data_IF_806836218770
#
_entry.id   IF_806836218770
#
_cell.length_a   1.000
_cell.length_b   1.000
_cell.length_c   1.000
_cell.angle_alpha   90.00
_cell.angle_beta   90.00
_cell.angle_gamma   90.00
#
_symmetry.space_group_name_H-M   'P 1'
#
loop_
_entity.id
_entity.type
_entity.pdbx_description
1 polymer ?
#
# COMPACT_ATOMS: atom_id res chain seq x y z
N UNK A 1 40.00 67.58 -15.80
CA UNK A 1 38.93 68.33 -14.59
C UNK A 1 38.47 67.61 -14.15
N UNK A 2 38.97 66.88 -12.73
CA UNK A 2 38.48 67.46 -11.78
C UNK A 2 37.03 68.17 -11.43
N UNK A 3 36.58 67.01 -10.64
CA UNK A 3 36.20 67.01 -9.29
C UNK A 3 34.73 65.97 -8.79
N UNK A 4 35.19 66.10 -7.48
CA UNK A 4 33.60 65.20 -7.16
C UNK A 4 32.65 65.96 -6.65
N UNK A 5 31.36 65.42 -6.36
CA UNK A 5 30.17 65.93 -5.11
C UNK A 5 29.79 64.90 -4.85
N UNK A 6 29.13 64.50 -3.73
CA UNK A 6 28.35 63.44 -3.05
C UNK A 6 27.27 64.52 -1.80
N UNK A 7 26.01 64.33 -2.25
CA UNK A 7 25.10 64.24 -1.02
C UNK A 7 24.09 64.26 -1.56
N UNK A 8 22.79 63.41 -1.20
CA UNK A 8 22.30 62.72 0.17
C UNK A 8 21.07 63.31 0.28
N UNK A 9 19.98 62.60 -0.33
CA UNK A 9 18.52 62.23 0.48
C UNK A 9 17.85 60.66 0.81
N UNK A 10 16.75 61.06 1.76
CA UNK A 10 16.77 59.98 2.49
C UNK A 10 15.23 59.14 2.42
N UNK A 11 15.79 57.78 2.73
CA UNK A 11 14.18 56.75 2.89
C UNK A 11 13.09 56.86 1.95
N UNK A 12 13.17 55.58 1.75
CA UNK A 12 11.70 55.11 1.55
C UNK A 12 11.69 53.21 1.99
N UNK A 13 11.05 52.69 2.76
CA UNK A 13 11.25 51.53 2.75
C UNK A 13 10.15 50.51 1.59
N UNK A 14 10.78 49.71 0.55
CA UNK A 14 9.93 48.88 0.21
C UNK A 14 10.78 47.56 0.34
N UNK A 15 10.11 46.65 1.62
CA UNK A 15 10.52 45.29 1.39
C UNK A 15 9.83 44.72 0.35
N UNK A 16 10.08 43.84 -0.95
CA UNK A 16 9.33 43.34 -1.35
C UNK A 16 9.76 42.16 -1.43
N UNK A 17 9.88 41.64 -0.55
CA UNK A 17 10.15 39.94 -0.42
C UNK A 17 8.90 39.01 -1.24
N UNK A 18 9.14 38.53 -2.20
CA UNK A 18 7.99 37.82 -2.93
C UNK A 18 7.87 36.86 -1.64
N UNK A 19 6.90 36.96 -0.67
CA UNK A 19 6.24 35.72 -0.55
C UNK A 19 5.83 34.61 -1.33
N UNK A 20 6.68 33.92 -1.42
CA UNK A 20 6.32 32.23 -2.16
C UNK A 20 5.93 31.72 -1.07
N UNK A 21 4.59 31.89 -1.06
CA UNK A 21 3.78 31.09 -0.08
C UNK A 21 3.86 29.49 -1.03
N UNK A 22 5.30 29.00 -0.71
CA UNK A 22 5.49 27.84 -0.88
C UNK A 22 4.37 27.35 0.00
N UNK A 23 3.31 26.41 -0.67
CA UNK A 23 3.03 25.20 -0.33
C UNK A 23 3.86 24.38 0.47
N UNK A 24 4.38 24.33 1.14
CA UNK A 24 5.27 23.25 1.43
C UNK A 24 4.53 22.01 2.14
N UNK A 25 4.33 21.36 0.89
CA UNK A 25 4.02 19.88 0.81
C UNK A 25 4.75 19.44 1.81
N UNK A 26 4.43 19.08 3.19
CA UNK A 26 5.34 18.23 4.06
C UNK A 26 5.86 16.98 3.17
N UNK A 27 6.97 17.09 3.36
CA UNK A 27 7.56 15.92 2.74
C UNK A 27 6.80 14.77 3.41
N UNK A 28 6.67 13.80 2.88
CA UNK A 28 6.71 11.96 3.08
C UNK A 28 7.64 11.77 3.65
N UNK A 29 6.55 11.41 5.31
CA UNK A 29 8.21 10.62 6.59
C UNK A 29 7.99 9.59 6.05
N UNK A 30 8.23 8.71 4.85
CA UNK A 30 8.56 7.36 4.61
C UNK A 30 8.11 7.55 3.16
N UNK A 31 9.12 7.80 2.00
CA UNK A 31 8.76 7.08 0.64
C UNK A 31 9.21 6.26 0.40
N UNK A 32 8.60 5.64 -0.61
CA UNK A 32 7.93 3.96 -0.94
C UNK A 32 9.58 3.77 -1.86
N UNK A 33 10.05 4.68 -2.86
CA UNK A 33 11.52 4.40 -3.31
C UNK A 33 12.40 4.41 -2.51
N UNK A 34 12.77 4.75 -1.31
CA UNK A 34 13.37 4.34 -0.15
C UNK A 34 13.24 2.63 0.42
N UNK A 35 12.25 1.89 0.21
CA UNK A 35 12.09 1.16 0.15
C UNK A 35 12.90 0.15 -0.73
N UNK A 36 13.08 -1.67 -0.43
CA UNK A 36 13.59 -2.58 -1.61
C UNK A 36 12.75 -2.79 -2.16
N UNK A 37 12.42 -3.23 -3.57
CA UNK A 37 11.86 -3.58 -4.52
C UNK A 37 11.97 -5.04 -4.45
N UNK A 38 10.88 -5.92 -3.92
CA UNK A 38 10.60 -7.10 -3.73
C UNK A 38 9.69 -8.20 -5.53
N UNK A 39 10.97 -8.74 -5.71
CA UNK A 39 10.63 -9.58 -6.01
C UNK A 39 10.81 -11.27 -5.92
N UNK A 40 10.26 -12.15 -6.57
CA UNK A 40 10.20 -13.69 -6.81
C UNK A 40 12.02 -14.05 -7.08
N UNK A 41 12.32 -14.75 -6.21
CA UNK A 41 13.86 -15.82 -6.48
C UNK A 41 13.01 -16.72 -6.90
N UNK A 42 14.32 -17.38 -8.05
CA UNK A 42 14.41 -18.74 -8.68
C UNK A 42 13.87 -19.94 -7.91
N UNK A 43 14.69 -19.99 -6.49
CA UNK A 43 14.34 -20.64 -5.45
C UNK A 43 12.87 -20.69 -4.89
N UNK A 44 12.33 -19.27 -4.85
CA UNK A 44 10.81 -19.40 -3.55
C UNK A 44 10.14 -19.81 -5.09
N UNK A 45 10.43 -19.80 -6.36
CA UNK A 45 9.61 -20.69 -7.59
C UNK A 45 9.25 -22.22 -7.52
N UNK A 46 10.61 -22.60 -7.02
CA UNK A 46 11.24 -23.92 -7.39
C UNK A 46 10.42 -24.43 -5.91
N UNK A 47 10.75 -23.96 -4.96
CA UNK A 47 9.43 -24.38 -3.50
C UNK A 47 8.60 -24.52 -3.65
N UNK A 48 7.64 -23.41 -4.37
CA UNK A 48 6.51 -23.38 -5.06
C UNK A 48 6.04 -25.02 -5.21
N UNK A 49 6.48 -24.99 -6.73
CA UNK A 49 6.31 -25.85 -7.29
C UNK A 49 6.05 -27.20 -5.99
N UNK A 50 7.01 -27.60 -5.61
CA UNK A 50 7.48 -28.44 -4.54
C UNK A 50 6.03 -28.58 -3.85
N UNK A 51 5.68 -27.44 -3.25
CA UNK A 51 5.01 -27.36 -2.14
C UNK A 51 3.04 -27.70 -3.04
N UNK A 52 3.52 -27.41 -4.05
CA UNK A 52 2.07 -27.86 -4.14
C UNK A 52 2.11 -29.02 -5.06
N UNK A 53 2.97 -29.40 -5.68
CA UNK A 53 3.15 -31.16 -5.42
C UNK A 53 3.02 -31.99 -4.50
N UNK A 54 3.16 -31.61 -3.45
CA UNK A 54 3.12 -32.53 -1.64
C UNK A 54 1.70 -32.20 -1.48
N UNK A 55 1.35 -30.93 -1.94
CA UNK A 55 -0.06 -30.96 -0.94
C UNK A 55 -1.09 -31.76 -2.26
N UNK A 56 -1.17 -31.65 -3.52
CA UNK A 56 -1.67 -32.66 -4.19
C UNK A 56 -1.42 -34.26 -4.14
N UNK A 57 -0.16 -34.29 -4.11
CA UNK A 57 -0.16 -36.19 -3.94
C UNK A 57 0.07 -36.71 -2.60
N UNK A 58 -0.22 -35.82 -1.29
CA UNK A 58 0.66 -36.17 0.09
C UNK A 58 -0.69 -36.09 1.07
N UNK A 59 -1.18 -35.14 0.42
CA UNK A 59 -2.80 -35.19 1.35
C UNK A 59 -3.41 -35.37 1.27
N UNK A 60 -4.38 -35.74 2.46
CA UNK A 60 -5.52 -36.74 2.31
C UNK A 60 -6.33 -36.54 1.79
N UNK A 61 -6.85 -35.73 1.74
CA UNK A 61 -7.46 -34.82 0.81
C UNK A 61 -7.79 -35.23 -0.60
N UNK A 62 -6.31 -35.49 -1.01
CA UNK A 62 -6.04 -36.24 -2.71
C UNK A 62 -6.76 -35.20 -3.87
N UNK A 63 -6.90 -33.84 -3.43
CA UNK A 63 -7.87 -33.31 -4.31
C UNK A 63 -6.45 -32.03 -4.69
N UNK A 64 -6.86 -32.19 -6.20
CA UNK A 64 -6.38 -31.15 -7.13
C UNK A 64 -6.33 -29.53 -6.86
N UNK A 65 -5.45 -28.47 -6.98
CA UNK A 65 -5.82 -27.16 -6.39
C UNK A 65 -6.39 -26.46 -7.98
N UNK A 66 -7.33 -26.60 -7.53
CA UNK A 66 -8.24 -25.16 -9.02
C UNK A 66 -7.52 -24.47 -8.88
N UNK A 67 -8.24 -23.54 -10.19
CA UNK A 67 -8.55 -22.28 -10.15
C UNK A 67 -9.38 -21.43 -8.52
N UNK A 68 -10.29 -22.48 -8.73
CA UNK A 68 -11.62 -21.79 -7.49
C UNK A 68 -10.74 -21.93 -6.00
N UNK A 69 -9.99 -23.15 -6.09
CA UNK A 69 -9.26 -22.85 -4.39
C UNK A 69 -8.32 -21.92 -4.97
N UNK A 70 -7.39 -21.72 -5.50
CA UNK A 70 -6.54 -19.97 -6.15
C UNK A 70 -7.36 -18.96 -5.80
N UNK A 71 -8.67 -18.41 -6.34
CA UNK A 71 -9.32 -17.73 -5.91
C UNK A 71 -9.92 -17.33 -4.11
N UNK A 72 -9.70 -18.24 -3.83
CA UNK A 72 -10.46 -18.54 -2.15
C UNK A 72 -8.47 -18.40 -1.43
N UNK A 73 -7.73 -18.96 -1.75
CA UNK A 73 -6.08 -18.61 -1.22
C UNK A 73 -5.86 -17.00 -1.20
N UNK A 74 -6.25 -16.18 -3.04
CA UNK A 74 -5.90 -14.34 -2.79
C UNK A 74 -6.85 -13.97 -1.75
N UNK A 75 -8.08 -14.25 -1.58
CA UNK A 75 -9.08 -13.87 -0.34
C UNK A 75 -8.42 -14.32 0.79
N UNK A 76 -8.03 -15.26 1.31
CA UNK A 76 -7.15 -15.33 2.48
C UNK A 76 -5.79 -14.78 2.75
N UNK A 77 -4.97 -14.83 1.13
CA UNK A 77 -4.15 -14.19 1.87
C UNK A 77 -4.13 -12.58 2.49
N UNK A 78 -5.00 -11.88 1.29
CA UNK A 78 -5.55 -10.69 1.17
C UNK A 78 -5.76 -10.74 3.23
N UNK A 79 -7.07 -11.06 3.46
CA UNK A 79 -7.50 -11.04 4.82
C UNK A 79 -6.17 -11.74 6.05
N UNK A 80 -5.43 -12.33 5.57
CA UNK A 80 -3.85 -12.38 6.71
C UNK A 80 -3.27 -11.27 6.71
N UNK A 81 -3.00 -10.12 5.28
CA UNK A 81 -1.78 -9.14 5.75
C UNK A 81 -2.83 -8.39 5.84
N UNK A 82 -4.75 -8.14 5.88
CA UNK A 82 -5.11 -7.39 6.76
C UNK A 82 -6.51 -7.81 7.25
N UNK A 83 -6.31 -7.39 8.68
CA UNK A 83 -7.01 -9.30 9.03
C UNK A 83 -8.34 -7.81 9.86
N UNK A 84 -7.86 -6.37 9.77
CA UNK A 84 -9.46 -6.03 10.16
C UNK A 84 -9.93 -5.15 8.78
N UNK A 85 -9.47 -5.86 7.61
CA UNK A 85 -9.95 -5.16 6.64
C UNK A 85 -10.26 -3.40 6.54
N UNK A 86 -8.97 -2.99 6.71
CA UNK A 86 -8.78 -1.58 7.05
C UNK A 86 -7.94 -1.12 5.62
N UNK A 87 -7.20 -1.76 4.87
CA UNK A 87 -6.06 -1.78 4.22
C UNK A 87 -6.28 -1.80 2.93
N UNK A 88 -7.03 -3.11 2.35
CA UNK A 88 -7.46 -2.84 0.68
C UNK A 88 -9.17 -2.37 0.50
N UNK A 89 -9.52 -2.30 -0.17
CA UNK A 89 -10.46 -2.32 -1.23
C UNK A 89 -11.49 -3.16 -1.55
N UNK A 90 -12.76 -3.54 -2.12
CA UNK A 90 -13.75 -4.48 -2.86
C UNK A 90 -12.70 -4.71 -4.74
N UNK A 91 -12.53 -2.96 -4.60
CA UNK A 91 -11.68 -3.34 -6.36
C UNK A 91 -10.32 -3.93 -6.09
N UNK A 92 -9.77 -3.85 -5.43
CA UNK A 92 -8.21 -4.82 -5.20
C UNK A 92 -8.85 -6.05 -5.14
N UNK A 93 -9.54 -6.81 -4.48
CA UNK A 93 -9.75 -7.90 -4.44
C UNK A 93 -10.08 -8.25 -5.90
N UNK A 94 -11.33 -7.73 -6.60
CA UNK A 94 -12.07 -7.78 -7.99
C UNK A 94 -10.89 -7.89 -8.88
N UNK A 95 -9.97 -6.41 -8.76
CA UNK A 95 -8.42 -6.53 -9.42
C UNK A 95 -7.51 -8.01 -9.32
N UNK A 96 -7.38 -8.73 -8.38
CA UNK A 96 -6.34 -9.58 -8.24
C UNK A 96 -7.02 -10.51 -8.80
N UNK A 97 -8.34 -11.14 -8.63
CA UNK A 97 -9.04 -12.49 -9.05
C UNK A 97 -9.10 -12.11 -11.04
N UNK A 98 -9.54 -11.01 -11.46
CA UNK A 98 -9.57 -10.77 -12.93
C UNK A 98 -8.27 -10.76 -13.43
N UNK A 99 -7.77 -10.31 -12.74
CA UNK A 99 -5.81 -10.57 -13.34
C UNK A 99 -4.73 -11.87 -13.35
N UNK A 100 -5.23 -12.41 -12.03
CA UNK A 100 -4.64 -13.84 -11.71
C UNK A 100 -5.16 -14.92 -12.01
N UNK A 101 -7.03 -15.10 -11.18
CA UNK A 101 -7.69 -15.92 -10.60
C UNK A 101 -7.71 -17.30 -11.87
N UNK A 102 -7.89 -17.00 -13.41
CA UNK A 102 -8.41 -17.66 -14.26
C UNK A 102 -7.28 -18.59 -14.93
N UNK A 103 -5.72 -18.29 -14.20
CA UNK A 103 -4.49 -19.41 -14.67
C UNK A 103 -3.61 -19.89 -13.69
N UNK A 104 -3.93 -18.97 -12.28
CA UNK A 104 -2.77 -19.06 -11.01
C UNK A 104 -2.53 -20.64 -10.58
N UNK A 105 -3.32 -21.10 -10.89
CA UNK A 105 -3.57 -22.69 -10.68
C UNK A 105 -2.23 -23.53 -11.55
N UNK A 106 -2.20 -23.36 -12.69
CA UNK A 106 -1.05 -23.93 -13.59
C UNK A 106 0.09 -23.02 -13.67
N UNK A 107 -0.22 -21.30 -13.25
CA UNK A 107 1.47 -20.90 -13.01
C UNK A 107 2.05 -21.23 -12.20
N UNK A 108 1.77 -21.62 -10.91
CA UNK A 108 1.90 -21.71 -9.64
C UNK A 108 2.49 -23.13 -9.78
N UNK A 109 1.63 -24.50 -10.40
CA UNK A 109 2.01 -25.91 -10.46
C UNK A 109 3.13 -25.72 -11.11
N UNK A 110 3.15 -25.04 -12.35
CA UNK A 110 4.66 -25.74 -13.45
C UNK A 110 5.69 -24.34 -13.54
N UNK A 111 5.29 -23.21 -12.76
CA UNK A 111 6.36 -22.57 -13.23
C UNK A 111 6.78 -21.47 -11.48
N UNK A 112 6.17 -21.86 -10.71
CA UNK A 112 6.32 -21.38 -9.44
C UNK A 112 5.85 -20.06 -9.19
N UNK A 113 5.03 -19.07 -10.76
CA UNK A 113 5.24 -17.95 -9.80
C UNK A 113 4.10 -17.14 -9.36
N UNK A 114 4.88 -16.35 -8.21
CA UNK A 114 4.23 -15.75 -7.42
C UNK A 114 3.90 -14.18 -7.91
N UNK A 115 4.06 -14.12 -9.15
CA UNK A 115 3.59 -12.52 -9.08
C UNK A 115 2.14 -11.86 -8.79
N UNK A 116 1.14 -12.95 -8.16
CA UNK A 116 0.15 -12.71 -7.81
C UNK A 116 0.16 -12.51 -5.87
N UNK A 117 1.07 -12.73 -5.71
CA UNK A 117 1.55 -12.76 -4.16
C UNK A 117 2.43 -11.48 -4.04
N UNK A 118 3.09 -11.14 -4.74
CA UNK A 118 4.16 -9.83 -4.61
C UNK A 118 3.38 -9.00 -5.38
N UNK A 119 2.22 -9.18 -6.19
CA UNK A 119 1.46 -7.96 -6.40
C UNK A 119 0.33 -7.31 -5.13
N UNK A 120 -0.35 -8.39 -4.75
CA UNK A 120 -1.39 -8.16 -3.62
C UNK A 120 -0.22 -7.22 -2.57
N UNK A 121 1.50 -8.54 -2.19
CA UNK A 121 1.50 -7.31 -0.70
C UNK A 121 2.58 -6.04 -1.35
N UNK A 122 3.28 -5.98 -2.31
CA UNK A 122 2.87 -4.20 -3.02
C UNK A 122 2.23 -3.49 -2.74
N UNK A 123 0.81 -3.96 -2.96
CA UNK A 123 -0.41 -2.88 -2.98
C UNK A 123 -0.62 -2.53 -1.04
N UNK A 124 -0.47 -3.68 -0.68
CA UNK A 124 -0.34 -3.77 0.82
C UNK A 124 0.47 -2.30 1.51
N UNK A 125 1.83 -2.41 1.08
CA UNK A 125 2.96 -1.55 1.39
C UNK A 125 2.90 -0.46 1.31
N UNK A 126 2.22 -0.34 -0.09
CA UNK A 126 1.89 1.15 -0.93
C UNK A 126 1.07 1.55 0.33
N UNK A 127 -0.52 1.26 0.75
CA UNK A 127 -1.56 1.69 1.24
C UNK A 127 -1.36 2.10 3.07
N UNK A 128 -0.19 1.16 3.24
CA UNK A 128 -0.17 0.87 4.54
C UNK A 128 1.29 2.15 4.99
N UNK A 129 1.45 2.83 3.75
CA UNK A 129 2.68 4.02 3.72
C UNK A 129 1.40 5.10 3.83
N UNK A 130 0.97 4.98 2.80
CA UNK A 130 -0.15 6.00 2.69
C UNK A 130 -0.77 6.79 3.92
N UNK A 131 -1.40 5.32 4.61
CA UNK A 131 -2.27 5.40 5.63
C UNK A 131 -1.28 5.74 7.29
N UNK A 132 -0.12 5.59 7.23
CA UNK A 132 0.88 6.21 8.19
C UNK A 132 0.72 7.68 8.02
N UNK A 133 0.89 7.80 7.10
CA UNK A 133 0.76 9.54 6.33
C UNK A 133 -0.03 10.31 6.88
N UNK A 134 -1.11 9.53 6.58
CA UNK A 134 -2.44 9.87 6.66
C UNK A 134 -2.94 10.06 8.25
N UNK A 135 -2.57 9.37 9.01
CA UNK A 135 -2.36 9.00 10.53
C UNK A 135 -1.65 10.63 11.24
N UNK A 136 -0.62 10.41 10.64
CA UNK A 136 0.36 11.34 11.24
C UNK A 136 0.07 12.97 10.86
N UNK A 137 -0.44 13.31 9.98
CA UNK A 137 -1.40 14.32 9.63
C UNK A 137 -2.45 15.07 10.84
N UNK A 138 -3.12 13.76 11.01
CA UNK A 138 -4.57 13.92 11.33
C UNK A 138 -4.31 13.81 12.92
N UNK A 139 -3.09 13.18 13.85
CA UNK A 139 -2.70 13.42 14.98
C UNK A 139 -2.56 15.34 15.22
N UNK A 140 -1.93 15.40 14.26
CA UNK A 140 -1.82 17.22 14.51
C UNK A 140 -3.46 17.92 14.83
N UNK A 141 -4.74 17.44 14.63
CA UNK A 141 -5.96 17.84 14.17
C UNK A 141 -6.26 17.93 16.10
N UNK A 142 -7.25 18.57 16.22
CA UNK A 142 -7.82 18.74 17.69
C UNK A 142 -8.88 17.93 17.56
N UNK A 143 -8.60 16.19 18.66
CA UNK A 143 -9.39 15.56 18.75
C UNK A 143 -10.02 15.69 20.49
N UNK A 144 -11.79 15.78 19.76
CA UNK A 144 -12.72 15.70 21.52
C UNK A 144 -13.20 14.13 21.63
N UNK A 145 -12.96 13.63 22.90
CA UNK A 145 -13.49 12.24 23.36
C UNK A 145 -14.61 12.19 23.97
N UNK A 146 -15.14 12.83 24.35
CA UNK A 146 -16.56 12.93 25.04
C UNK A 146 -17.75 13.02 24.06
N UNK A 147 -17.85 12.25 22.71
CA UNK A 147 -18.71 11.91 22.38
C UNK A 147 -19.58 10.45 22.42
N UNK A 148 -20.71 9.73 21.87
CA UNK A 148 -21.07 8.53 21.77
C UNK A 148 -20.68 7.07 20.82
N UNK A 149 -19.09 8.17 20.16
CA UNK A 149 -18.87 6.70 18.98
C UNK A 149 -18.68 5.61 19.67
N UNK A 150 -18.88 4.54 18.77
CA UNK A 150 -18.54 3.33 19.21
C UNK A 150 -17.06 2.48 18.08
N UNK A 151 -16.11 2.26 18.27
CA UNK A 151 -15.35 1.54 17.75
C UNK A 151 -15.40 0.19 17.47
N UNK A 152 -15.72 -0.32 16.69
CA UNK A 152 -15.21 -1.78 16.09
C UNK A 152 -14.14 -2.20 16.35
N UNK A 153 -13.43 -3.06 17.62
CA UNK A 153 -12.70 -3.79 17.61
C UNK A 153 -11.96 -4.66 16.49
N UNK A 154 -13.06 -5.89 16.52
CA UNK A 154 -12.68 -6.92 15.48
C UNK A 154 -13.56 -6.67 14.44
N UNK A 155 -12.58 -6.36 12.73
CA UNK A 155 -13.38 -6.55 11.58
C UNK A 155 -13.19 -7.59 10.68
N UNK A 156 -12.74 -8.91 11.56
CA UNK A 156 -12.58 -9.71 10.47
C UNK A 156 -13.03 -10.02 9.39
N UNK A 157 -14.31 -10.22 9.97
CA UNK A 157 -15.39 -10.90 9.07
C UNK A 157 -16.18 -9.92 8.51
N UNK A 158 -15.55 -8.21 8.51
CA UNK A 158 -16.24 -6.99 7.28
C UNK A 158 -16.38 -7.15 6.19
N UNK A 159 -16.67 -6.71 5.18
CA UNK A 159 -16.24 -6.65 3.90
C UNK A 159 -15.28 -5.74 3.95
N UNK A 160 -14.60 -5.73 2.40
CA UNK A 160 -13.49 -4.50 2.35
C UNK A 160 -14.43 -3.42 1.96
N UNK A 161 -13.77 -2.32 2.40
CA UNK A 161 -14.66 -0.97 1.88
C UNK A 161 -14.73 -0.87 0.46
N UNK A 162 -15.71 -0.03 0.09
CA UNK A 162 -16.10 0.17 -1.15
C UNK A 162 -15.06 0.93 -1.85
N UNK A 163 -14.86 2.34 -1.19
CA UNK A 163 -13.96 3.40 -1.52
C UNK A 163 -12.70 3.86 -0.19
N UNK A 164 -11.85 5.03 0.00
CA UNK A 164 -11.01 5.40 0.45
C UNK A 164 -12.24 6.51 1.39
N UNK A 165 -12.94 6.81 1.24
CA UNK A 165 -13.55 8.27 1.99
C UNK A 165 -14.40 7.44 2.97
#
# INVERSE_FOLDING_TARGET
>A
MIRYIVLLTSLLASILAPGALGLTEKEPLVDLSDLPELAPTDLMSQETMRVIEMLETLHFNNAEISDDTFIELIREFMGRLDYNRLYFLESDEKGFIDNFGSRLSMQMRHKGNLDAAFAIYERYRVIAIERIQWILEKLEDEWAFDGDEEFMYDRSESPWPANIE
#
